data_IF_634362726655
#
_entry.id   IF_634362726655
#
_cell.length_a   1.000
_cell.length_b   1.000
_cell.length_c   1.000
_cell.angle_alpha   90.00
_cell.angle_beta   90.00
_cell.angle_gamma   90.00
#
_symmetry.space_group_name_H-M   'P 1'
#
loop_
_entity.id
_entity.type
_entity.pdbx_description
1 polymer ?
2 non-polymer ?
3 non-polymer ?
4 non-polymer ?
5 water ?
#
# COMPACT_ATOMS: atom_id res chain seq x y z
N UNK A 11 20.42 12.72 -9.42
CA UNK A 11 21.48 13.39 -8.63
C UNK A 11 20.90 13.91 -7.30
N UNK A 12 21.67 14.77 -6.66
CA UNK A 12 21.42 15.27 -5.35
C UNK A 12 21.12 16.75 -5.52
N UNK A 13 20.02 17.18 -4.94
CA UNK A 13 19.63 18.59 -5.01
C UNK A 13 20.49 19.38 -4.02
N UNK A 14 20.83 20.64 -4.35
CA UNK A 14 21.67 21.41 -3.45
C UNK A 14 21.03 21.58 -2.09
N UNK A 15 21.83 21.44 -1.04
CA UNK A 15 21.34 21.53 0.32
C UNK A 15 20.75 22.90 0.62
N UNK A 16 19.45 22.96 1.00
CA UNK A 16 18.93 24.28 1.34
C UNK A 16 19.61 24.89 2.59
N UNK A 17 19.73 26.23 2.64
CA UNK A 17 20.50 26.82 3.72
C UNK A 17 19.97 26.52 5.12
N UNK A 18 18.68 26.24 5.27
CA UNK A 18 18.12 25.99 6.59
C UNK A 18 18.37 24.57 7.13
N UNK A 19 18.88 23.69 6.28
CA UNK A 19 19.15 22.30 6.71
C UNK A 19 20.60 22.12 7.11
N UNK A 20 20.87 21.72 8.37
CA UNK A 20 22.26 21.54 8.78
C UNK A 20 22.85 20.21 8.29
N UNK A 21 24.17 20.21 8.05
CA UNK A 21 24.85 19.08 7.38
C UNK A 21 24.72 17.76 8.13
N UNK A 22 24.68 17.84 9.45
CA UNK A 22 24.65 16.65 10.30
C UNK A 22 23.33 15.87 10.17
N UNK A 23 22.33 16.48 9.57
CA UNK A 23 21.04 15.81 9.35
C UNK A 23 20.88 15.18 7.97
N UNK A 24 21.91 15.34 7.13
CA UNK A 24 21.83 14.87 5.74
C UNK A 24 22.13 13.39 5.63
N UNK A 25 21.16 12.64 5.10
CA UNK A 25 21.31 11.20 4.88
C UNK A 25 20.66 10.96 3.54
N UNK A 26 21.47 10.73 2.49
CA UNK A 26 20.96 10.76 1.12
C UNK A 26 20.28 9.45 0.67
N UNK A 27 19.13 9.19 1.28
CA UNK A 27 18.32 7.99 1.00
C UNK A 27 17.41 8.20 -0.21
N UNK A 28 17.40 7.24 -1.14
CA UNK A 28 16.57 7.34 -2.36
C UNK A 28 15.36 6.42 -2.27
N UNK A 29 14.17 6.98 -2.04
CA UNK A 29 12.99 6.14 -1.86
C UNK A 29 12.60 5.29 -3.09
N UNK A 30 13.11 5.65 -4.26
CA UNK A 30 12.79 4.91 -5.51
C UNK A 30 13.82 3.85 -5.86
N UNK A 31 14.95 3.88 -5.17
CA UNK A 31 16.06 2.96 -5.42
C UNK A 31 17.00 2.96 -4.25
N UNK A 32 16.54 2.45 -3.09
CA UNK A 32 17.39 2.52 -1.90
C UNK A 32 18.61 1.62 -2.04
N UNK A 33 19.78 2.12 -1.62
CA UNK A 33 21.06 1.43 -1.95
C UNK A 33 21.07 -0.05 -1.56
N UNK A 34 20.43 -0.37 -0.44
CA UNK A 34 20.46 -1.69 0.19
C UNK A 34 19.25 -2.60 -0.17
N UNK A 35 18.61 -2.26 -1.27
CA UNK A 35 17.41 -2.93 -1.81
C UNK A 35 17.55 -4.47 -1.94
N UNK A 36 18.76 -4.95 -2.28
CA UNK A 36 18.94 -6.39 -2.50
C UNK A 36 18.72 -7.23 -1.24
N UNK A 37 18.79 -6.58 -0.07
CA UNK A 37 18.53 -7.26 1.23
C UNK A 37 17.03 -7.40 1.53
N UNK A 38 16.20 -6.79 0.70
CA UNK A 38 14.76 -6.74 0.97
C UNK A 38 14.38 -5.29 1.16
N UNK A 39 13.20 -4.90 0.66
CA UNK A 39 12.89 -3.46 0.63
C UNK A 39 12.71 -2.91 2.05
N UNK A 40 12.02 -3.67 2.92
CA UNK A 40 11.83 -3.22 4.30
C UNK A 40 13.20 -3.05 4.97
N UNK A 41 14.09 -4.04 4.79
CA UNK A 41 15.49 -3.95 5.27
C UNK A 41 16.23 -2.71 4.74
N UNK A 42 15.99 -2.38 3.47
CA UNK A 42 16.64 -1.25 2.85
C UNK A 42 16.23 0.05 3.55
N UNK A 43 14.93 0.20 3.84
CA UNK A 43 14.47 1.41 4.52
C UNK A 43 14.95 1.44 5.96
N UNK A 44 15.10 0.27 6.57
CA UNK A 44 15.50 0.17 7.98
C UNK A 44 16.91 0.63 8.23
N UNK A 45 17.69 0.84 7.17
CA UNK A 45 19.02 1.47 7.29
C UNK A 45 18.89 2.85 7.98
N UNK A 46 17.71 3.45 7.82
CA UNK A 46 17.43 4.73 8.47
C UNK A 46 17.22 4.65 9.98
N UNK A 47 17.23 3.45 10.54
CA UNK A 47 17.10 3.25 12.00
C UNK A 47 18.36 2.67 12.63
N UNK A 48 19.47 2.74 11.89
CA UNK A 48 20.77 2.33 12.43
C UNK A 48 21.20 3.33 13.49
N UNK A 49 22.10 2.87 14.37
CA UNK A 49 22.41 3.52 15.65
C UNK A 49 22.52 5.05 15.66
N UNK A 50 23.36 5.62 14.79
CA UNK A 50 23.59 7.07 14.85
C UNK A 50 22.48 7.94 14.25
N UNK A 51 21.74 7.37 13.29
CA UNK A 51 20.70 8.12 12.54
C UNK A 51 19.65 8.83 13.40
N UNK A 52 19.56 10.17 13.24
CA UNK A 52 18.58 10.96 13.99
C UNK A 52 17.14 10.58 13.61
N UNK A 53 16.17 11.01 14.42
CA UNK A 53 14.76 10.72 14.18
C UNK A 53 14.22 11.37 12.92
N UNK A 54 14.86 12.45 12.48
CA UNK A 54 14.41 13.20 11.34
C UNK A 54 15.62 13.59 10.51
N UNK A 55 15.65 13.13 9.26
CA UNK A 55 16.79 13.36 8.39
C UNK A 55 16.39 14.07 7.10
N UNK A 56 17.35 14.76 6.46
CA UNK A 56 17.15 15.34 5.12
C UNK A 56 17.86 14.49 4.08
N UNK A 57 17.14 14.05 3.05
CA UNK A 57 17.78 13.50 1.84
C UNK A 57 17.80 14.52 0.71
N UNK A 58 18.94 14.55 -0.01
CA UNK A 58 19.06 15.43 -1.18
C UNK A 58 18.54 14.72 -2.45
N UNK A 59 18.16 13.44 -2.31
CA UNK A 59 17.56 12.72 -3.44
C UNK A 59 16.16 13.21 -3.77
N UNK A 60 15.73 13.00 -5.02
CA UNK A 60 14.34 13.21 -5.43
C UNK A 60 13.87 14.63 -5.12
N UNK A 61 14.79 15.57 -5.29
CA UNK A 61 14.48 16.99 -5.19
C UNK A 61 14.75 17.56 -3.81
N UNK A 62 14.95 16.71 -2.82
CA UNK A 62 15.24 17.17 -1.48
C UNK A 62 14.02 17.16 -0.56
N UNK A 63 14.13 16.42 0.55
CA UNK A 63 12.98 16.30 1.48
C UNK A 63 13.38 15.68 2.80
N UNK A 64 12.53 15.86 3.81
CA UNK A 64 12.73 15.23 5.11
C UNK A 64 12.19 13.81 5.06
N UNK A 65 12.71 12.99 5.98
CA UNK A 65 12.15 11.68 6.25
C UNK A 65 12.08 11.50 7.77
N UNK A 66 10.86 11.26 8.30
CA UNK A 66 10.71 10.87 9.73
C UNK A 66 11.00 9.38 9.85
N UNK A 67 11.83 8.98 10.80
CA UNK A 67 12.38 7.61 10.84
C UNK A 67 11.88 6.76 12.02
N UNK A 68 11.00 7.33 12.85
CA UNK A 68 10.50 6.62 14.02
C UNK A 68 8.99 6.76 14.14
N UNK A 69 8.35 5.74 14.73
CA UNK A 69 6.89 5.74 14.91
C UNK A 69 6.37 7.00 15.61
N UNK A 70 7.05 7.45 16.68
CA UNK A 70 6.56 8.57 17.47
C UNK A 70 6.39 9.82 16.61
N UNK A 71 7.39 10.15 15.79
CA UNK A 71 7.35 11.34 14.93
C UNK A 71 6.38 11.17 13.80
N UNK A 72 6.36 9.98 13.24
CA UNK A 72 5.43 9.66 12.17
C UNK A 72 3.97 9.86 12.64
N UNK A 73 3.64 9.28 13.79
CA UNK A 73 2.30 9.43 14.31
C UNK A 73 1.98 10.88 14.61
N UNK A 74 2.93 11.60 15.18
CA UNK A 74 2.69 13.02 15.52
C UNK A 74 2.38 13.86 14.27
N UNK A 75 3.16 13.67 13.21
CA UNK A 75 2.98 14.37 11.94
C UNK A 75 1.62 14.08 11.32
N UNK A 76 1.23 12.80 11.31
CA UNK A 76 -0.09 12.41 10.80
C UNK A 76 -1.24 13.02 11.61
N UNK A 77 -1.04 13.20 12.92
CA UNK A 77 -2.08 13.82 13.75
C UNK A 77 -2.18 15.33 13.50
N UNK A 78 -1.04 15.98 13.27
CA UNK A 78 -0.99 17.45 13.14
C UNK A 78 -1.19 17.92 11.70
N UNK A 79 -2.43 17.88 11.23
CA UNK A 79 -2.72 18.31 9.86
C UNK A 79 -2.66 19.81 9.69
N UNK A 80 -2.58 20.55 10.79
CA UNK A 80 -2.40 22.01 10.61
C UNK A 80 -1.02 22.38 10.11
N UNK A 81 0.02 21.75 10.65
CA UNK A 81 1.39 21.98 10.20
C UNK A 81 1.76 21.07 9.03
N UNK A 82 1.23 19.85 9.00
CA UNK A 82 1.67 18.87 8.01
C UNK A 82 0.47 18.55 7.12
N UNK A 83 0.45 19.15 5.94
CA UNK A 83 -0.74 19.09 5.07
C UNK A 83 -0.68 17.96 4.03
N UNK A 84 -1.84 17.36 3.73
CA UNK A 84 -1.94 16.33 2.67
C UNK A 84 -2.06 16.89 1.27
N UNK A 85 -2.01 18.21 1.14
CA UNK A 85 -2.22 18.85 -0.16
C UNK A 85 -1.16 18.44 -1.18
N UNK A 86 0.06 18.18 -0.69
CA UNK A 86 1.17 17.78 -1.57
C UNK A 86 1.88 16.61 -0.90
N UNK A 87 1.28 15.42 -0.98
CA UNK A 87 1.80 14.35 -0.13
C UNK A 87 2.92 13.48 -0.70
N UNK A 88 3.11 13.48 -2.00
CA UNK A 88 4.08 12.54 -2.59
C UNK A 88 5.36 13.23 -3.01
N UNK A 89 6.45 12.46 -2.93
CA UNK A 89 7.77 12.83 -3.48
C UNK A 89 7.91 12.10 -4.82
N UNK A 90 8.48 12.75 -5.87
CA UNK A 90 9.05 14.11 -5.89
C UNK A 90 7.95 15.18 -5.90
N UNK A 91 8.32 16.42 -5.63
CA UNK A 91 7.34 17.50 -5.58
C UNK A 91 6.33 17.59 -6.74
N UNK A 92 6.80 17.38 -7.98
CA UNK A 92 5.93 17.48 -9.17
C UNK A 92 4.81 16.47 -9.04
N UNK A 93 5.11 15.32 -8.46
CA UNK A 93 4.10 14.27 -8.24
C UNK A 93 3.11 14.70 -7.15
N UNK A 94 3.63 15.15 -6.01
CA UNK A 94 2.77 15.69 -4.96
C UNK A 94 1.86 16.81 -5.45
N UNK A 95 2.40 17.72 -6.27
CA UNK A 95 1.61 18.84 -6.76
C UNK A 95 0.49 18.39 -7.70
N UNK A 96 0.80 17.42 -8.56
CA UNK A 96 -0.20 16.86 -9.48
C UNK A 96 -1.26 16.04 -8.77
N UNK A 97 -0.92 15.50 -7.60
CA UNK A 97 -1.79 14.53 -6.94
C UNK A 97 -3.00 15.25 -6.38
N UNK A 98 -4.20 14.87 -6.82
CA UNK A 98 -5.41 15.56 -6.35
C UNK A 98 -6.55 14.59 -6.02
N UNK A 99 -6.18 13.36 -5.69
CA UNK A 99 -7.17 12.35 -5.35
C UNK A 99 -7.95 12.78 -4.11
N UNK A 100 -9.19 12.30 -4.02
CA UNK A 100 -10.08 12.59 -2.88
C UNK A 100 -10.38 11.25 -2.23
N UNK A 101 -10.30 11.16 -0.89
CA UNK A 101 -10.05 12.26 0.07
C UNK A 101 -8.58 12.50 0.43
N UNK A 102 -7.69 11.70 -0.14
CA UNK A 102 -6.28 11.69 0.26
C UNK A 102 -5.53 13.02 0.15
N UNK A 103 -5.84 13.85 -0.85
CA UNK A 103 -5.14 15.15 -1.05
C UNK A 103 -5.77 16.30 -0.27
N UNK A 104 -6.73 15.98 0.59
CA UNK A 104 -7.39 17.02 1.38
C UNK A 104 -7.07 16.87 2.85
N UNK A 105 -7.10 18.01 3.56
CA UNK A 105 -7.03 17.99 5.02
C UNK A 105 -8.42 18.16 5.61
N UNK A 106 -8.60 17.72 6.88
CA UNK A 106 -9.80 18.20 7.59
C UNK A 106 -9.74 19.73 7.65
N UNK A 107 -10.90 20.41 7.72
CA UNK A 107 -12.24 19.86 7.77
C UNK A 107 -12.82 19.33 6.46
N UNK A 108 -12.37 19.83 5.30
CA UNK A 108 -13.01 19.45 4.04
C UNK A 108 -12.92 17.98 3.66
N UNK A 109 -11.85 17.29 4.09
CA UNK A 109 -11.66 15.88 3.80
C UNK A 109 -12.83 14.99 4.27
N UNK A 110 -13.33 15.28 5.48
CA UNK A 110 -14.14 14.31 6.18
C UNK A 110 -15.42 13.91 5.46
N UNK A 111 -16.03 14.89 4.82
CA UNK A 111 -17.33 14.67 4.17
C UNK A 111 -17.27 13.64 3.05
N UNK A 112 -16.09 13.43 2.49
CA UNK A 112 -15.90 12.49 1.40
C UNK A 112 -15.67 11.05 1.88
N UNK A 113 -15.21 10.87 3.13
CA UNK A 113 -15.06 9.49 3.65
C UNK A 113 -16.30 8.63 3.67
N UNK A 114 -17.44 9.21 4.03
CA UNK A 114 -18.68 8.43 4.10
C UNK A 114 -19.06 7.84 2.75
N UNK A 115 -18.86 8.63 1.70
CA UNK A 115 -19.17 8.13 0.37
C UNK A 115 -18.22 6.99 -0.03
N UNK A 116 -16.92 7.17 0.18
CA UNK A 116 -15.95 6.09 -0.13
C UNK A 116 -16.27 4.83 0.70
N UNK A 117 -16.66 5.05 1.96
CA UNK A 117 -17.07 3.91 2.82
C UNK A 117 -18.23 3.13 2.27
N UNK A 118 -19.12 3.82 1.55
CA UNK A 118 -20.26 3.17 0.93
C UNK A 118 -19.84 2.21 -0.14
N UNK A 119 -18.67 2.42 -0.73
CA UNK A 119 -18.27 1.58 -1.85
C UNK A 119 -17.18 0.57 -1.52
N UNK A 120 -16.42 0.80 -0.44
CA UNK A 120 -15.37 -0.20 -0.10
C UNK A 120 -15.35 -0.64 1.35
N UNK A 121 -16.27 -0.09 2.15
CA UNK A 121 -16.37 -0.39 3.59
C UNK A 121 -16.99 -1.72 3.92
N UNK A 122 -17.16 -1.98 5.22
CA UNK A 122 -17.65 -3.29 5.71
C UNK A 122 -18.91 -3.82 5.03
N UNK A 123 -19.95 -2.99 4.88
CA UNK A 123 -21.15 -3.47 4.19
C UNK A 123 -20.89 -4.03 2.80
N UNK A 124 -19.98 -3.40 2.06
CA UNK A 124 -19.59 -3.92 0.76
C UNK A 124 -18.79 -5.23 0.89
N UNK A 125 -17.91 -5.31 1.87
CA UNK A 125 -17.13 -6.54 2.09
C UNK A 125 -18.11 -7.72 2.34
N UNK A 126 -19.17 -7.44 3.08
CA UNK A 126 -20.26 -8.41 3.26
C UNK A 126 -20.93 -8.83 1.96
N UNK A 127 -21.23 -7.87 1.09
CA UNK A 127 -21.81 -8.13 -0.22
C UNK A 127 -20.92 -9.05 -1.07
N UNK A 128 -19.61 -8.89 -0.93
CA UNK A 128 -18.58 -9.59 -1.74
C UNK A 128 -18.04 -10.84 -1.09
N UNK A 129 -18.41 -11.08 0.15
CA UNK A 129 -17.83 -12.16 0.95
C UNK A 129 -17.68 -13.50 0.19
N UNK A 130 -18.80 -13.99 -0.35
CA UNK A 130 -18.87 -15.33 -0.95
C UNK A 130 -17.96 -15.38 -2.17
N UNK A 131 -18.07 -14.34 -2.99
CA UNK A 131 -17.33 -14.27 -4.26
C UNK A 131 -15.82 -14.16 -4.02
N UNK A 132 -15.43 -13.37 -3.00
CA UNK A 132 -14.00 -13.32 -2.59
C UNK A 132 -13.53 -14.73 -2.26
N UNK A 133 -14.32 -15.43 -1.47
CA UNK A 133 -13.99 -16.77 -1.00
C UNK A 133 -13.88 -17.68 -2.22
N UNK A 134 -14.90 -17.60 -3.09
CA UNK A 134 -14.96 -18.43 -4.30
C UNK A 134 -13.82 -18.24 -5.27
N UNK A 135 -13.40 -16.99 -5.48
CA UNK A 135 -12.31 -16.72 -6.40
C UNK A 135 -10.96 -17.18 -5.85
N UNK A 136 -10.71 -16.93 -4.56
CA UNK A 136 -9.49 -17.47 -3.91
C UNK A 136 -9.38 -18.98 -4.12
N UNK A 137 -10.46 -19.70 -3.81
CA UNK A 137 -10.43 -21.17 -3.89
C UNK A 137 -10.25 -21.64 -5.32
N UNK A 138 -10.97 -21.03 -6.26
CA UNK A 138 -10.86 -21.44 -7.66
C UNK A 138 -9.44 -21.22 -8.20
N UNK A 139 -8.86 -20.05 -7.93
CA UNK A 139 -7.52 -19.76 -8.42
C UNK A 139 -6.49 -20.73 -7.83
N UNK A 140 -6.59 -20.97 -6.53
CA UNK A 140 -5.60 -21.81 -5.83
C UNK A 140 -5.78 -23.26 -6.27
N UNK A 141 -7.02 -23.71 -6.41
CA UNK A 141 -7.25 -25.09 -6.89
C UNK A 141 -6.69 -25.31 -8.29
N UNK A 142 -6.85 -24.32 -9.18
CA UNK A 142 -6.26 -24.42 -10.52
C UNK A 142 -4.72 -24.54 -10.49
N UNK A 143 -4.09 -23.86 -9.53
CA UNK A 143 -2.63 -23.93 -9.44
C UNK A 143 -2.13 -25.21 -8.77
N UNK A 144 -2.92 -25.74 -7.83
CA UNK A 144 -2.45 -26.76 -6.88
C UNK A 144 -1.75 -27.97 -7.55
N UNK A 145 -2.35 -28.53 -8.61
CA UNK A 145 -1.73 -29.73 -9.20
C UNK A 145 -0.45 -29.47 -9.99
N UNK A 146 -0.21 -28.19 -10.32
CA UNK A 146 0.96 -27.77 -11.14
C UNK A 146 2.30 -27.92 -10.43
N UNK A 147 2.32 -27.83 -9.10
CA UNK A 147 3.59 -27.93 -8.37
C UNK A 147 4.48 -26.70 -8.49
N UNK A 148 3.94 -25.64 -9.09
CA UNK A 148 4.69 -24.39 -9.28
C UNK A 148 3.78 -23.27 -9.71
N UNK A 149 4.20 -22.03 -9.47
CA UNK A 149 3.50 -20.88 -10.04
C UNK A 149 4.43 -19.68 -10.01
N UNK A 150 4.02 -18.65 -10.73
CA UNK A 150 4.64 -17.34 -10.65
C UNK A 150 3.66 -16.54 -9.81
N UNK A 151 3.86 -16.52 -8.49
CA UNK A 151 2.82 -15.99 -7.61
C UNK A 151 2.33 -14.58 -7.93
N UNK A 152 3.22 -13.68 -8.35
CA UNK A 152 2.78 -12.31 -8.62
C UNK A 152 1.75 -12.26 -9.72
N UNK A 153 2.02 -12.95 -10.82
CA UNK A 153 1.11 -12.88 -11.93
C UNK A 153 -0.05 -13.88 -11.85
N UNK A 154 0.16 -15.00 -11.15
CA UNK A 154 -0.83 -16.10 -11.10
C UNK A 154 -1.87 -15.96 -9.98
N UNK A 155 -1.57 -15.14 -8.98
CA UNK A 155 -2.50 -14.97 -7.85
C UNK A 155 -2.51 -13.55 -7.28
N UNK A 156 -1.33 -13.05 -6.89
CA UNK A 156 -1.26 -11.72 -6.24
C UNK A 156 -1.98 -10.62 -7.03
N UNK A 157 -1.81 -10.65 -8.36
CA UNK A 157 -2.51 -9.69 -9.20
C UNK A 157 -3.99 -10.06 -9.44
N UNK A 158 -4.27 -11.24 -10.05
CA UNK A 158 -5.67 -11.49 -10.41
C UNK A 158 -6.66 -11.56 -9.26
N UNK A 159 -6.26 -12.09 -8.10
CA UNK A 159 -7.22 -12.19 -6.99
C UNK A 159 -7.79 -10.81 -6.54
N UNK A 160 -6.95 -9.89 -6.02
CA UNK A 160 -7.51 -8.60 -5.59
C UNK A 160 -8.01 -7.78 -6.77
N UNK A 161 -7.33 -7.87 -7.91
CA UNK A 161 -7.72 -6.99 -9.05
C UNK A 161 -9.07 -7.38 -9.62
N UNK A 162 -9.31 -8.68 -9.76
CA UNK A 162 -10.61 -9.13 -10.28
C UNK A 162 -11.75 -8.84 -9.27
N UNK A 163 -11.45 -8.87 -7.96
CA UNK A 163 -12.48 -8.49 -6.98
C UNK A 163 -12.81 -7.00 -7.19
N UNK A 164 -11.77 -6.21 -7.44
CA UNK A 164 -11.95 -4.78 -7.56
C UNK A 164 -12.70 -4.46 -8.86
N UNK A 165 -12.34 -5.14 -9.95
CA UNK A 165 -13.00 -4.82 -11.24
C UNK A 165 -14.47 -5.17 -11.17
N UNK A 166 -14.78 -6.27 -10.50
CA UNK A 166 -16.15 -6.68 -10.22
C UNK A 166 -16.90 -5.60 -9.45
N UNK A 167 -16.32 -5.18 -8.34
CA UNK A 167 -16.93 -4.16 -7.47
C UNK A 167 -17.14 -2.86 -8.23
N UNK A 168 -16.21 -2.52 -9.11
CA UNK A 168 -16.24 -1.27 -9.86
C UNK A 168 -16.99 -1.39 -11.18
N UNK A 169 -17.40 -2.61 -11.52
CA UNK A 169 -18.08 -2.88 -12.77
C UNK A 169 -17.26 -2.49 -13.99
N UNK A 170 -15.96 -2.77 -13.95
CA UNK A 170 -15.05 -2.50 -15.09
C UNK A 170 -14.68 -3.82 -15.73
N UNK A 171 -14.49 -3.85 -17.07
CA UNK A 171 -14.15 -5.09 -17.75
C UNK A 171 -12.76 -5.61 -17.43
N UNK A 172 -12.65 -6.92 -17.21
CA UNK A 172 -11.34 -7.53 -16.90
C UNK A 172 -10.31 -7.35 -18.01
N UNK A 173 -10.77 -7.23 -19.26
CA UNK A 173 -9.84 -6.97 -20.37
C UNK A 173 -9.11 -5.60 -20.25
N UNK A 174 -9.62 -4.70 -19.39
CA UNK A 174 -8.96 -3.41 -19.15
C UNK A 174 -7.79 -3.46 -18.12
N UNK A 175 -7.63 -4.61 -17.46
CA UNK A 175 -6.63 -4.72 -16.38
C UNK A 175 -5.19 -4.35 -16.78
N UNK A 176 -4.68 -4.92 -17.90
CA UNK A 176 -3.28 -4.62 -18.22
C UNK A 176 -3.02 -3.12 -18.37
N UNK A 177 -3.94 -2.41 -19.02
CA UNK A 177 -3.76 -0.98 -19.23
C UNK A 177 -3.82 -0.24 -17.87
N UNK A 178 -4.85 -0.56 -17.09
CA UNK A 178 -5.04 0.14 -15.83
C UNK A 178 -3.94 -0.18 -14.85
N UNK A 179 -3.53 -1.44 -14.82
CA UNK A 179 -2.41 -1.86 -13.93
C UNK A 179 -1.12 -1.13 -14.33
N UNK A 180 -0.83 -1.06 -15.64
CA UNK A 180 0.35 -0.30 -16.06
C UNK A 180 0.35 1.15 -15.55
N UNK A 181 -0.75 1.86 -15.78
CA UNK A 181 -0.90 3.27 -15.38
C UNK A 181 -0.78 3.46 -13.87
N UNK A 182 -1.46 2.62 -13.11
CA UNK A 182 -1.37 2.69 -11.64
C UNK A 182 0.06 2.55 -11.18
N UNK A 183 0.78 1.59 -11.75
CA UNK A 183 2.18 1.38 -11.40
C UNK A 183 3.09 2.53 -11.80
N UNK A 184 2.71 3.32 -12.81
CA UNK A 184 3.50 4.52 -13.11
C UNK A 184 3.37 5.61 -12.06
N UNK A 185 2.29 5.58 -11.29
CA UNK A 185 2.16 6.55 -10.22
C UNK A 185 2.96 6.15 -8.97
N UNK A 186 3.19 4.86 -8.77
CA UNK A 186 3.81 4.42 -7.53
C UNK A 186 5.28 4.00 -7.69
N UNK A 187 5.58 3.34 -8.82
CA UNK A 187 6.93 2.83 -9.10
C UNK A 187 7.23 3.12 -10.58
N UNK A 188 7.35 4.41 -10.93
CA UNK A 188 7.44 4.79 -12.35
C UNK A 188 8.65 4.16 -13.06
N UNK A 189 8.45 3.66 -14.29
CA UNK A 189 9.56 3.15 -15.11
C UNK A 189 10.35 4.28 -15.83
N UNK A 190 9.82 5.50 -15.74
CA UNK A 190 10.41 6.66 -16.37
C UNK A 190 9.76 7.09 -17.68
N UNK A 191 8.86 6.26 -18.19
CA UNK A 191 8.21 6.56 -19.48
C UNK A 191 7.11 7.60 -19.34
N UNK A 192 6.56 7.72 -18.13
CA UNK A 192 5.48 8.67 -17.84
C UNK A 192 5.72 9.37 -16.51
N UNK A 193 5.42 10.65 -16.48
CA UNK A 193 5.51 11.42 -15.24
C UNK A 193 4.27 11.04 -14.43
N UNK A 194 4.29 11.37 -13.15
CA UNK A 194 3.12 11.10 -12.29
C UNK A 194 1.89 11.79 -12.87
N UNK A 195 2.03 13.05 -13.27
CA UNK A 195 0.93 13.81 -13.86
C UNK A 195 0.36 13.15 -15.12
N UNK A 196 1.23 12.65 -15.99
CA UNK A 196 0.77 11.96 -17.21
C UNK A 196 0.00 10.69 -16.91
N UNK A 197 0.49 9.90 -15.95
CA UNK A 197 -0.14 8.63 -15.60
C UNK A 197 -1.51 8.91 -14.98
N UNK A 198 -1.55 9.92 -14.13
CA UNK A 198 -2.80 10.27 -13.46
C UNK A 198 -3.81 10.78 -14.49
N UNK A 199 -3.38 11.62 -15.42
CA UNK A 199 -4.27 12.13 -16.47
C UNK A 199 -4.80 11.03 -17.38
N UNK A 200 -3.97 10.02 -17.64
CA UNK A 200 -4.38 8.83 -18.38
C UNK A 200 -5.44 8.02 -17.63
N UNK A 201 -5.30 7.90 -16.31
CA UNK A 201 -6.33 7.24 -15.52
C UNK A 201 -7.62 8.05 -15.55
N UNK A 202 -7.49 9.37 -15.45
CA UNK A 202 -8.65 10.27 -15.59
C UNK A 202 -9.32 10.14 -16.98
N UNK A 203 -8.48 9.98 -18.02
CA UNK A 203 -8.96 9.87 -19.41
C UNK A 203 -9.82 8.63 -19.53
N UNK A 204 -9.46 7.58 -18.79
CA UNK A 204 -10.21 6.35 -18.78
C UNK A 204 -11.57 6.56 -18.08
N UNK A 205 -11.53 7.19 -16.91
CA UNK A 205 -12.70 7.31 -16.06
C UNK A 205 -13.73 8.32 -16.54
N UNK A 206 -13.28 9.43 -17.10
CA UNK A 206 -14.17 10.54 -17.44
C UNK A 206 -15.45 10.08 -18.19
N UNK A 207 -15.31 9.34 -19.32
CA UNK A 207 -16.55 8.92 -19.99
C UNK A 207 -17.40 7.93 -19.21
N UNK A 208 -16.76 7.05 -18.45
CA UNK A 208 -17.48 6.03 -17.69
C UNK A 208 -18.32 6.68 -16.58
N UNK A 209 -17.72 7.67 -15.91
CA UNK A 209 -18.42 8.48 -14.89
C UNK A 209 -19.64 9.22 -15.51
N UNK A 210 -19.43 9.88 -16.64
CA UNK A 210 -20.54 10.55 -17.31
C UNK A 210 -21.66 9.57 -17.71
N UNK A 211 -21.29 8.40 -18.25
CA UNK A 211 -22.26 7.36 -18.61
C UNK A 211 -23.09 6.89 -17.41
N UNK A 212 -22.40 6.68 -16.29
CA UNK A 212 -23.06 6.15 -15.10
C UNK A 212 -23.83 7.20 -14.28
N UNK A 213 -23.57 8.48 -14.54
CA UNK A 213 -24.42 9.54 -14.03
C UNK A 213 -25.71 9.63 -14.85
N UNK A 214 -25.61 9.32 -16.14
CA UNK A 214 -26.79 9.30 -17.02
C UNK A 214 -27.64 8.08 -16.75
N UNK A 215 -27.00 6.92 -16.61
CA UNK A 215 -27.67 5.65 -16.39
C UNK A 215 -26.95 4.89 -15.22
N UNK A 216 -27.27 5.25 -13.98
CA UNK A 216 -26.66 4.64 -12.79
C UNK A 216 -26.84 3.13 -12.72
N UNK A 217 -25.76 2.44 -12.34
CA UNK A 217 -25.82 1.02 -11.97
C UNK A 217 -25.65 0.90 -10.46
N UNK A 218 -25.30 -0.29 -9.99
CA UNK A 218 -25.05 -0.49 -8.55
C UNK A 218 -23.56 -0.66 -8.24
N UNK A 219 -22.71 -0.48 -9.24
CA UNK A 219 -21.26 -0.68 -9.09
C UNK A 219 -20.66 0.54 -8.37
N UNK A 220 -19.42 0.40 -7.89
CA UNK A 220 -18.78 1.48 -7.12
C UNK A 220 -18.69 2.80 -7.88
N UNK A 221 -18.43 2.75 -9.18
CA UNK A 221 -18.29 4.00 -9.93
C UNK A 221 -19.64 4.74 -10.01
N UNK A 222 -20.71 4.00 -10.26
CA UNK A 222 -22.06 4.58 -10.26
C UNK A 222 -22.37 5.20 -8.90
N UNK A 223 -22.05 4.48 -7.84
CA UNK A 223 -22.38 4.97 -6.48
C UNK A 223 -21.66 6.27 -6.14
N UNK A 224 -20.35 6.30 -6.41
CA UNK A 224 -19.56 7.52 -6.20
C UNK A 224 -20.09 8.66 -7.09
N UNK A 225 -20.29 8.36 -8.36
CA UNK A 225 -20.63 9.41 -9.33
C UNK A 225 -22.00 10.05 -9.07
N UNK A 226 -22.89 9.27 -8.45
CA UNK A 226 -24.26 9.75 -8.15
C UNK A 226 -24.41 10.08 -6.68
N UNK A 227 -23.29 10.14 -5.99
CA UNK A 227 -23.31 10.25 -4.54
C UNK A 227 -23.53 11.67 -4.05
N UNK A 228 -23.83 11.75 -2.76
CA UNK A 228 -23.98 13.02 -2.08
C UNK A 228 -22.84 13.17 -1.08
N UNK A 229 -22.43 14.41 -0.89
CA UNK A 229 -21.35 14.73 0.02
C UNK A 229 -21.95 15.71 1.03
N UNK A 230 -22.13 15.28 2.27
CA UNK A 230 -22.81 16.10 3.27
C UNK A 230 -24.07 16.81 2.72
N UNK A 231 -24.89 16.01 2.05
CA UNK A 231 -26.20 16.42 1.58
C UNK A 231 -26.26 17.20 0.30
N UNK A 232 -25.13 17.37 -0.39
CA UNK A 232 -25.15 18.03 -1.72
C UNK A 232 -24.53 17.12 -2.78
N UNK A 233 -24.97 17.28 -4.05
CA UNK A 233 -24.46 16.37 -5.06
C UNK A 233 -22.95 16.48 -5.30
N UNK A 234 -22.33 15.33 -5.46
CA UNK A 234 -20.91 15.30 -5.82
C UNK A 234 -20.77 15.86 -7.24
N UNK A 235 -19.70 16.58 -7.53
CA UNK A 235 -19.46 17.03 -8.90
C UNK A 235 -18.81 15.92 -9.74
N UNK A 236 -18.85 16.07 -11.07
CA UNK A 236 -18.19 15.12 -11.94
C UNK A 236 -16.69 15.07 -11.63
N UNK A 237 -16.10 16.24 -11.36
CA UNK A 237 -14.67 16.34 -11.10
C UNK A 237 -14.30 15.65 -9.79
N UNK A 238 -15.12 15.90 -8.75
CA UNK A 238 -14.87 15.25 -7.47
C UNK A 238 -15.00 13.71 -7.59
N UNK A 239 -16.01 13.25 -8.33
CA UNK A 239 -16.20 11.82 -8.52
C UNK A 239 -14.97 11.19 -9.20
N UNK A 240 -14.45 11.86 -10.23
CA UNK A 240 -13.26 11.39 -10.95
C UNK A 240 -12.06 11.26 -9.99
N UNK A 241 -11.86 12.27 -9.17
CA UNK A 241 -10.74 12.30 -8.22
C UNK A 241 -10.86 11.24 -7.12
N UNK A 242 -12.09 10.90 -6.76
CA UNK A 242 -12.32 9.79 -5.82
C UNK A 242 -12.09 8.44 -6.54
N UNK A 243 -12.62 8.29 -7.74
CA UNK A 243 -12.49 7.01 -8.45
C UNK A 243 -11.04 6.66 -8.81
N UNK A 244 -10.24 7.68 -9.10
CA UNK A 244 -8.79 7.50 -9.34
C UNK A 244 -8.12 6.82 -8.14
N UNK A 245 -8.43 7.32 -6.95
CA UNK A 245 -7.89 6.73 -5.73
C UNK A 245 -8.34 5.29 -5.58
N UNK A 246 -9.61 5.02 -5.85
CA UNK A 246 -10.13 3.66 -5.69
C UNK A 246 -9.41 2.65 -6.59
N UNK A 247 -9.14 3.08 -7.83
CA UNK A 247 -8.40 2.26 -8.78
C UNK A 247 -7.00 1.92 -8.26
N UNK A 248 -6.30 2.92 -7.72
CA UNK A 248 -4.98 2.67 -7.17
C UNK A 248 -5.08 1.72 -5.98
N UNK A 249 -6.05 1.95 -5.10
CA UNK A 249 -6.28 1.05 -3.98
C UNK A 249 -6.56 -0.37 -4.44
N UNK A 250 -7.38 -0.54 -5.47
CA UNK A 250 -7.76 -1.84 -5.91
C UNK A 250 -6.63 -2.57 -6.62
N UNK A 251 -5.78 -1.79 -7.31
CA UNK A 251 -4.78 -2.40 -8.21
C UNK A 251 -3.34 -2.48 -7.72
N UNK A 252 -2.99 -1.70 -6.70
CA UNK A 252 -1.59 -1.68 -6.28
C UNK A 252 -1.35 -1.64 -4.77
N UNK A 253 -2.20 -2.32 -3.99
CA UNK A 253 -1.98 -2.37 -2.55
C UNK A 253 -1.84 -3.83 -2.10
N UNK A 254 -2.99 -4.47 -1.88
CA UNK A 254 -3.03 -5.88 -1.50
C UNK A 254 -2.24 -6.70 -2.53
N UNK A 255 -2.32 -6.29 -3.80
CA UNK A 255 -1.52 -7.00 -4.83
C UNK A 255 -0.05 -7.21 -4.40
N UNK A 256 0.60 -6.16 -3.91
CA UNK A 256 2.00 -6.24 -3.48
C UNK A 256 2.14 -6.91 -2.12
N UNK A 257 1.27 -6.53 -1.19
CA UNK A 257 1.35 -7.11 0.14
C UNK A 257 1.27 -8.66 0.13
N UNK A 258 0.37 -9.22 -0.67
CA UNK A 258 0.26 -10.68 -0.72
C UNK A 258 1.60 -11.34 -1.11
N UNK A 259 2.35 -10.70 -1.99
CA UNK A 259 3.61 -11.30 -2.42
C UNK A 259 4.67 -11.23 -1.32
N UNK A 260 4.73 -10.11 -0.60
CA UNK A 260 5.68 -10.04 0.53
C UNK A 260 5.39 -11.16 1.53
N UNK A 261 4.11 -11.33 1.84
CA UNK A 261 3.67 -12.32 2.82
C UNK A 261 3.94 -13.76 2.39
N UNK A 262 3.64 -14.06 1.14
CA UNK A 262 3.84 -15.41 0.61
C UNK A 262 5.33 -15.73 0.42
N UNK A 263 6.12 -14.70 0.10
CA UNK A 263 7.57 -14.89 0.03
C UNK A 263 8.05 -15.31 1.43
N UNK A 264 7.59 -14.60 2.46
CA UNK A 264 8.01 -14.91 3.81
C UNK A 264 7.61 -16.34 4.22
N UNK A 265 6.37 -16.70 3.94
CA UNK A 265 5.85 -18.01 4.31
C UNK A 265 6.60 -19.11 3.54
N UNK A 266 6.89 -18.88 2.26
CA UNK A 266 7.69 -19.85 1.49
C UNK A 266 9.06 -20.09 2.12
N UNK A 267 9.61 -19.05 2.74
CA UNK A 267 10.93 -19.13 3.35
C UNK A 267 10.91 -19.65 4.78
N UNK A 268 9.73 -19.77 5.39
CA UNK A 268 9.63 -20.17 6.78
C UNK A 268 8.65 -21.31 7.04
N UNK A 269 9.13 -22.54 6.90
CA UNK A 269 8.32 -23.70 7.26
C UNK A 269 7.75 -23.64 8.69
N UNK A 270 8.52 -23.11 9.64
CA UNK A 270 8.05 -23.03 11.02
C UNK A 270 6.79 -22.16 11.17
N UNK A 271 6.78 -21.03 10.45
CA UNK A 271 5.62 -20.14 10.47
C UNK A 271 4.43 -20.74 9.73
N UNK A 272 4.67 -21.41 8.60
CA UNK A 272 3.58 -22.14 7.93
C UNK A 272 2.95 -23.15 8.90
N UNK A 273 3.81 -23.85 9.61
CA UNK A 273 3.32 -24.93 10.47
C UNK A 273 2.43 -24.37 11.57
N UNK A 274 2.78 -23.20 12.07
CA UNK A 274 2.01 -22.55 13.14
C UNK A 274 0.56 -22.34 12.68
N UNK A 275 0.43 -21.88 11.43
CA UNK A 275 -0.88 -21.57 10.84
C UNK A 275 -1.63 -22.80 10.34
N UNK A 276 -0.88 -23.81 9.92
CA UNK A 276 -1.47 -25.11 9.56
C UNK A 276 -2.09 -25.79 10.80
N UNK A 277 -1.38 -25.75 11.91
CA UNK A 277 -1.83 -26.39 13.15
C UNK A 277 -2.90 -25.56 13.85
N UNK A 278 -2.76 -24.22 13.81
CA UNK A 278 -3.74 -23.36 14.47
C UNK A 278 -4.24 -22.27 13.53
N UNK A 279 -5.14 -22.64 12.59
CA UNK A 279 -5.55 -21.66 11.58
C UNK A 279 -6.33 -20.49 12.15
N UNK A 280 -6.90 -20.62 13.35
CA UNK A 280 -7.56 -19.50 14.00
C UNK A 280 -6.59 -18.34 14.33
N UNK A 281 -5.27 -18.61 14.22
CA UNK A 281 -4.24 -17.57 14.43
C UNK A 281 -4.00 -16.77 13.14
N UNK A 282 -4.63 -17.15 12.06
CA UNK A 282 -4.41 -16.42 10.78
C UNK A 282 -4.71 -14.90 10.84
N UNK A 283 -5.85 -14.49 11.43
CA UNK A 283 -6.04 -13.04 11.58
C UNK A 283 -4.91 -12.35 12.36
N UNK A 284 -4.44 -12.93 13.46
CA UNK A 284 -3.33 -12.30 14.18
C UNK A 284 -2.06 -12.28 13.34
N UNK A 285 -1.85 -13.35 12.58
CA UNK A 285 -0.70 -13.45 11.67
C UNK A 285 -0.78 -12.34 10.61
N UNK A 286 -1.99 -12.09 10.12
CA UNK A 286 -2.21 -11.03 9.14
C UNK A 286 -1.72 -9.70 9.71
N UNK A 287 -2.06 -9.41 10.96
CA UNK A 287 -1.69 -8.12 11.54
C UNK A 287 -0.16 -8.00 11.69
N UNK A 288 0.47 -9.11 12.09
CA UNK A 288 1.93 -9.11 12.32
C UNK A 288 2.67 -8.98 10.97
N UNK A 289 2.14 -9.66 9.96
CA UNK A 289 2.66 -9.47 8.58
C UNK A 289 2.46 -8.03 8.03
N UNK A 290 1.32 -7.43 8.35
CA UNK A 290 1.06 -6.04 7.97
C UNK A 290 2.09 -5.11 8.61
N UNK A 291 2.44 -5.40 9.86
CA UNK A 291 3.52 -4.65 10.52
C UNK A 291 4.90 -4.84 9.85
N UNK A 292 5.27 -6.10 9.62
CA UNK A 292 6.62 -6.44 9.18
C UNK A 292 6.85 -6.14 7.70
N UNK A 293 5.80 -6.29 6.89
CA UNK A 293 5.91 -6.10 5.45
C UNK A 293 5.05 -4.92 4.97
N UNK A 294 5.08 -3.86 5.75
CA UNK A 294 4.40 -2.63 5.40
C UNK A 294 4.99 -2.09 4.07
N UNK A 295 4.26 -1.24 3.37
CA UNK A 295 4.74 -0.94 2.00
C UNK A 295 4.49 0.47 1.42
N UNK A 296 3.85 1.36 2.16
CA UNK A 296 3.52 2.70 1.66
C UNK A 296 4.37 3.81 2.25
N UNK A 297 4.90 4.67 1.38
CA UNK A 297 5.68 5.83 1.81
C UNK A 297 4.90 7.13 1.53
N UNK A 298 4.05 7.48 2.48
CA UNK A 298 3.14 8.60 2.45
C UNK A 298 3.94 9.82 2.90
N UNK A 299 3.44 11.02 2.65
CA UNK A 299 4.10 12.21 3.17
C UNK A 299 3.16 13.40 3.28
N UNK A 300 3.75 14.54 3.62
CA UNK A 300 3.03 15.78 3.90
C UNK A 300 3.89 16.97 3.47
N UNK A 301 3.25 18.14 3.39
CA UNK A 301 4.00 19.39 3.09
C UNK A 301 3.81 20.36 4.24
N UNK A 302 4.89 21.07 4.61
CA UNK A 302 4.82 22.01 5.74
C UNK A 302 4.04 23.25 5.35
N UNK A 303 3.06 23.63 6.17
CA UNK A 303 2.23 24.79 5.86
C UNK A 303 2.79 26.08 6.44
N UNK A 304 3.79 25.97 7.32
CA UNK A 304 4.51 27.15 7.85
C UNK A 304 5.88 26.72 8.33
N UNK A 305 6.76 27.68 8.61
CA UNK A 305 8.00 27.33 9.33
C UNK A 305 7.63 26.79 10.67
N UNK A 306 8.25 25.68 11.06
CA UNK A 306 7.84 24.99 12.27
C UNK A 306 9.01 24.21 12.82
N UNK A 307 9.27 24.36 14.11
CA UNK A 307 10.29 23.55 14.75
C UNK A 307 9.63 22.30 15.30
N UNK A 308 10.18 21.17 14.90
CA UNK A 308 9.58 19.87 15.18
C UNK A 308 10.72 19.01 15.66
N UNK A 309 10.60 18.51 16.89
CA UNK A 309 11.63 17.66 17.51
C UNK A 309 13.03 18.24 17.37
N UNK A 310 13.15 19.54 17.66
CA UNK A 310 14.43 20.24 17.64
C UNK A 310 14.95 20.57 16.26
N UNK A 311 14.18 20.25 15.23
CA UNK A 311 14.60 20.49 13.84
C UNK A 311 13.79 21.62 13.22
N UNK A 312 14.48 22.52 12.54
CA UNK A 312 13.78 23.61 11.88
C UNK A 312 13.23 23.20 10.51
N UNK A 313 11.91 23.10 10.43
CA UNK A 313 11.25 22.81 9.16
C UNK A 313 10.83 24.12 8.53
N UNK A 314 10.95 24.23 7.22
CA UNK A 314 10.56 25.45 6.52
C UNK A 314 9.26 25.25 5.72
N UNK A 315 8.41 26.27 5.72
CA UNK A 315 7.20 26.25 4.88
C UNK A 315 7.49 25.72 3.47
N UNK A 316 6.69 24.76 3.03
CA UNK A 316 6.88 24.19 1.71
C UNK A 316 7.81 22.96 1.65
N UNK A 317 8.61 22.74 2.69
CA UNK A 317 9.40 21.49 2.78
C UNK A 317 8.44 20.31 2.74
N UNK A 318 8.82 19.23 2.07
CA UNK A 318 8.10 17.97 2.15
C UNK A 318 8.73 17.04 3.17
N UNK A 319 7.88 16.22 3.81
CA UNK A 319 8.35 15.23 4.78
C UNK A 319 7.69 13.88 4.48
N UNK A 320 8.53 12.88 4.28
CA UNK A 320 8.09 11.54 4.05
C UNK A 320 7.83 10.85 5.39
N UNK A 321 6.69 10.16 5.50
CA UNK A 321 6.30 9.46 6.70
C UNK A 321 6.07 7.99 6.31
N UNK A 322 7.17 7.22 6.21
CA UNK A 322 7.08 5.86 5.72
C UNK A 322 6.52 4.88 6.76
N UNK A 323 5.48 4.15 6.40
CA UNK A 323 4.89 3.20 7.37
C UNK A 323 5.83 2.07 7.80
N UNK A 324 6.76 1.69 6.93
CA UNK A 324 7.76 0.69 7.29
C UNK A 324 8.48 1.10 8.55
N UNK A 325 8.73 2.38 8.69
CA UNK A 325 9.52 2.82 9.82
C UNK A 325 8.72 2.83 11.13
N UNK A 326 7.39 2.95 11.09
CA UNK A 326 6.64 2.83 12.35
C UNK A 326 6.64 1.37 12.79
N UNK A 327 6.33 0.47 11.86
CA UNK A 327 6.17 -0.96 12.19
C UNK A 327 7.50 -1.59 12.54
N UNK A 328 8.58 -1.09 11.94
CA UNK A 328 9.90 -1.71 12.20
C UNK A 328 10.71 -1.01 13.28
N UNK A 329 10.10 0.00 13.90
CA UNK A 329 10.75 0.80 14.94
C UNK A 329 10.91 -0.05 16.22
N UNK A 330 12.16 -0.37 16.56
CA UNK A 330 12.42 -1.18 17.76
C UNK A 330 11.97 -0.54 19.06
N UNK A 331 11.80 0.79 19.05
CA UNK A 331 11.27 1.49 20.22
C UNK A 331 9.83 1.10 20.49
N UNK A 332 9.12 0.67 19.44
CA UNK A 332 7.71 0.34 19.49
C UNK A 332 7.48 -1.18 19.46
N UNK A 333 8.33 -1.89 18.74
CA UNK A 333 8.20 -3.35 18.58
C UNK A 333 9.55 -4.03 18.79
N UNK A 334 9.71 -4.75 19.91
CA UNK A 334 11.00 -5.38 20.18
C UNK A 334 11.36 -6.44 19.13
N UNK A 335 12.64 -6.52 18.78
CA UNK A 335 13.10 -7.44 17.72
C UNK A 335 12.22 -7.26 16.46
N UNK A 336 12.18 -6.04 15.90
CA UNK A 336 11.14 -5.71 14.93
C UNK A 336 11.25 -6.47 13.62
N UNK A 337 12.45 -6.98 13.26
CA UNK A 337 12.55 -7.75 12.01
C UNK A 337 12.03 -9.20 12.18
N UNK A 338 11.84 -9.64 13.42
CA UNK A 338 11.36 -10.99 13.67
C UNK A 338 9.84 -11.00 13.46
N UNK A 339 9.32 -12.00 12.76
CA UNK A 339 7.87 -12.19 12.67
C UNK A 339 7.41 -13.08 13.82
N UNK A 340 6.59 -12.52 14.71
CA UNK A 340 6.07 -13.27 15.86
C UNK A 340 4.55 -13.22 15.83
N UNK A 341 3.91 -14.30 15.39
CA UNK A 341 2.46 -14.30 15.34
C UNK A 341 1.79 -14.13 16.70
N UNK A 342 2.54 -14.39 17.78
CA UNK A 342 2.06 -14.15 19.13
C UNK A 342 2.49 -12.81 19.72
N UNK A 343 3.04 -11.94 18.87
CA UNK A 343 3.40 -10.58 19.30
C UNK A 343 2.23 -9.91 20.04
N UNK A 344 2.52 -9.40 21.23
CA UNK A 344 1.48 -8.98 22.17
C UNK A 344 0.77 -7.68 21.80
N UNK A 345 1.56 -6.67 21.45
CA UNK A 345 1.04 -5.36 21.09
C UNK A 345 1.66 -4.97 19.74
N UNK A 346 0.97 -5.33 18.67
CA UNK A 346 1.51 -5.13 17.33
C UNK A 346 1.31 -3.67 16.91
N UNK A 347 2.35 -2.86 16.95
CA UNK A 347 2.23 -1.44 16.67
C UNK A 347 2.65 -1.16 15.23
N UNK A 348 1.75 -0.53 14.46
CA UNK A 348 2.05 -0.22 13.07
C UNK A 348 1.13 0.90 12.59
N UNK A 349 1.50 1.52 11.48
CA UNK A 349 0.65 2.51 10.81
C UNK A 349 0.46 2.08 9.35
N UNK A 350 0.31 0.76 9.14
CA UNK A 350 0.33 0.25 7.78
C UNK A 350 -0.87 0.74 6.98
N UNK A 351 -1.99 0.96 7.68
CA UNK A 351 -3.21 1.52 7.11
C UNK A 351 -3.33 3.04 7.35
N UNK A 352 -2.21 3.68 7.69
CA UNK A 352 -2.17 5.12 7.98
C UNK A 352 -2.42 5.43 9.45
N UNK A 353 -2.65 6.70 9.73
CA UNK A 353 -2.82 7.15 11.12
C UNK A 353 -3.55 8.49 11.11
N UNK A 354 -4.43 8.71 12.09
CA UNK A 354 -5.12 10.00 12.18
C UNK A 354 -6.36 10.04 11.31
N UNK A 355 -6.63 11.19 10.70
CA UNK A 355 -7.90 11.33 10.01
C UNK A 355 -7.97 10.61 8.67
N UNK A 356 -6.82 10.20 8.13
CA UNK A 356 -6.81 9.48 6.83
C UNK A 356 -6.66 7.95 6.90
N UNK A 357 -7.10 7.33 8.00
CA UNK A 357 -7.04 5.87 8.13
C UNK A 357 -7.65 5.19 6.91
N UNK A 358 -6.95 4.18 6.38
CA UNK A 358 -7.42 3.46 5.20
C UNK A 358 -8.86 3.01 5.27
N UNK A 359 -9.69 3.42 4.31
CA UNK A 359 -11.09 2.95 4.23
C UNK A 359 -11.21 1.58 3.57
N UNK A 360 -10.18 1.17 2.85
CA UNK A 360 -10.14 -0.16 2.23
C UNK A 360 -9.61 -1.26 3.15
N UNK A 361 -9.30 -0.92 4.39
CA UNK A 361 -8.61 -1.88 5.27
C UNK A 361 -9.38 -3.16 5.57
N UNK A 362 -10.71 -3.08 5.59
CA UNK A 362 -11.55 -4.24 5.87
C UNK A 362 -11.55 -5.19 4.69
N UNK A 363 -11.68 -4.62 3.48
CA UNK A 363 -11.50 -5.38 2.26
C UNK A 363 -10.11 -6.00 2.18
N UNK A 364 -9.09 -5.19 2.49
CA UNK A 364 -7.70 -5.68 2.45
C UNK A 364 -7.51 -6.88 3.41
N UNK A 365 -7.90 -6.73 4.67
CA UNK A 365 -7.72 -7.84 5.63
C UNK A 365 -8.49 -9.07 5.19
N UNK A 366 -9.69 -8.90 4.66
CA UNK A 366 -10.46 -10.07 4.19
C UNK A 366 -9.71 -10.79 3.07
N UNK A 367 -9.19 -10.04 2.10
CA UNK A 367 -8.44 -10.65 1.00
C UNK A 367 -7.18 -11.37 1.53
N UNK A 368 -6.51 -10.75 2.49
CA UNK A 368 -5.29 -11.36 3.05
C UNK A 368 -5.60 -12.66 3.79
N UNK A 369 -6.59 -12.58 4.66
CA UNK A 369 -6.96 -13.70 5.55
C UNK A 369 -7.51 -14.87 4.75
N UNK A 370 -8.38 -14.57 3.78
CA UNK A 370 -8.90 -15.59 2.90
C UNK A 370 -7.79 -16.27 2.11
N UNK A 371 -6.89 -15.47 1.55
CA UNK A 371 -5.73 -16.01 0.83
C UNK A 371 -4.92 -16.98 1.71
N UNK A 372 -4.54 -16.54 2.91
CA UNK A 372 -3.72 -17.42 3.77
C UNK A 372 -4.44 -18.71 4.14
N UNK A 373 -5.70 -18.58 4.53
CA UNK A 373 -6.49 -19.77 4.93
C UNK A 373 -6.63 -20.73 3.75
N UNK A 374 -7.04 -20.21 2.60
CA UNK A 374 -7.36 -21.07 1.46
C UNK A 374 -6.12 -21.65 0.77
N UNK A 375 -5.01 -20.90 0.84
CA UNK A 375 -3.74 -21.40 0.31
C UNK A 375 -3.20 -22.53 1.19
N UNK A 376 -3.06 -22.27 2.48
CA UNK A 376 -2.47 -23.27 3.40
C UNK A 376 -3.32 -24.55 3.51
N UNK A 377 -4.64 -24.41 3.32
CA UNK A 377 -5.56 -25.58 3.23
C UNK A 377 -5.18 -26.54 2.08
N UNK A 378 -4.82 -25.98 0.93
CA UNK A 378 -4.61 -26.76 -0.27
C UNK A 378 -3.12 -27.03 -0.53
N UNK A 379 -2.29 -26.02 -0.27
CA UNK A 379 -0.84 -26.08 -0.55
C UNK A 379 -0.10 -25.69 0.75
N UNK A 380 -0.10 -26.59 1.77
CA UNK A 380 0.49 -26.26 3.08
C UNK A 380 2.02 -26.13 3.03
N UNK A 381 2.62 -26.78 2.04
CA UNK A 381 4.07 -27.01 2.00
C UNK A 381 4.60 -26.56 0.65
N UNK A 382 5.26 -25.40 0.65
CA UNK A 382 5.78 -24.80 -0.60
C UNK A 382 7.05 -24.05 -0.28
N UNK A 383 7.82 -23.74 -1.32
CA UNK A 383 9.11 -23.10 -1.17
C UNK A 383 9.35 -22.15 -2.32
N UNK A 384 10.37 -21.30 -2.17
CA UNK A 384 10.87 -20.49 -3.26
C UNK A 384 11.53 -21.46 -4.26
N UNK A 385 11.34 -21.25 -5.55
CA UNK A 385 11.98 -22.09 -6.56
C UNK A 385 13.48 -22.17 -6.25
N UNK A 386 14.09 -23.38 -6.40
CA UNK A 386 15.52 -23.49 -6.08
C UNK A 386 16.36 -22.56 -6.91
N UNK A 387 17.25 -21.88 -6.20
CA UNK A 387 18.20 -20.99 -6.84
C UNK A 387 17.67 -19.60 -7.13
N UNK A 388 16.36 -19.40 -6.98
CA UNK A 388 15.76 -18.09 -7.28
C UNK A 388 16.17 -17.07 -6.24
N UNK A 389 16.37 -15.83 -6.70
CA UNK A 389 16.65 -14.70 -5.82
C UNK A 389 15.56 -13.66 -5.98
N UNK A 390 14.84 -13.40 -4.90
CA UNK A 390 13.65 -12.58 -5.01
C UNK A 390 14.06 -11.11 -4.97
N UNK A 391 13.64 -10.37 -5.98
CA UNK A 391 13.93 -8.94 -6.14
C UNK A 391 12.75 -8.08 -5.74
N UNK A 392 12.99 -7.12 -4.87
CA UNK A 392 11.96 -6.15 -4.52
C UNK A 392 12.13 -4.86 -5.33
N UNK A 393 11.09 -4.02 -5.29
CA UNK A 393 11.14 -2.71 -5.94
C UNK A 393 10.52 -1.68 -5.00
N UNK A 394 11.13 -0.50 -4.91
CA UNK A 394 10.72 0.52 -3.93
C UNK A 394 10.04 1.70 -4.62
N UNK A 395 9.15 2.35 -3.90
CA UNK A 395 8.51 3.57 -4.38
C UNK A 395 7.46 4.04 -3.42
N UNK A 396 6.46 4.77 -3.93
CA UNK A 396 5.34 5.17 -3.07
C UNK A 396 4.69 3.92 -2.48
N UNK A 397 4.52 2.88 -3.29
CA UNK A 397 4.14 1.56 -2.76
C UNK A 397 5.22 0.63 -3.24
N UNK A 398 5.80 -0.12 -2.30
CA UNK A 398 6.84 -1.08 -2.63
C UNK A 398 6.26 -2.43 -3.03
N UNK A 399 7.04 -3.23 -3.74
CA UNK A 399 6.52 -4.51 -4.21
C UNK A 399 7.60 -5.57 -4.49
N UNK A 400 7.16 -6.67 -5.11
CA UNK A 400 8.02 -7.85 -5.33
C UNK A 400 7.98 -8.05 -6.84
N UNK A 401 9.14 -8.11 -7.50
CA UNK A 401 9.13 -8.14 -8.96
C UNK A 401 8.59 -9.46 -9.48
N UNK A 402 8.98 -10.54 -8.83
CA UNK A 402 8.61 -11.90 -9.23
C UNK A 402 8.75 -12.82 -8.03
N UNK A 403 7.91 -13.84 -7.97
CA UNK A 403 7.94 -14.81 -6.88
C UNK A 403 7.63 -16.21 -7.38
N UNK A 404 8.65 -16.91 -7.92
CA UNK A 404 8.50 -18.28 -8.36
C UNK A 404 8.43 -19.21 -7.16
N UNK A 405 7.31 -19.93 -7.03
CA UNK A 405 7.10 -20.91 -5.96
C UNK A 405 7.04 -22.32 -6.55
N UNK A 406 7.47 -23.29 -5.74
CA UNK A 406 7.37 -24.71 -6.11
C UNK A 406 6.83 -25.51 -4.95
N UNK A 407 6.20 -26.66 -5.25
CA UNK A 407 5.75 -27.59 -4.19
C UNK A 407 5.59 -28.96 -4.82
N UNK A 408 5.55 -29.97 -3.98
CA UNK A 408 5.26 -31.33 -4.40
C UNK A 408 3.72 -31.51 -4.38
N UNK A 409 3.12 -31.70 -5.56
CA UNK A 409 1.66 -31.91 -5.62
C UNK A 409 1.15 -33.03 -4.69
N UNK A 410 1.97 -34.05 -4.41
CA UNK A 410 1.60 -35.10 -3.43
C UNK A 410 1.45 -34.61 -1.98
N UNK A 411 1.90 -33.39 -1.69
CA UNK A 411 1.74 -32.86 -0.34
C UNK A 411 0.51 -31.93 -0.28
N UNK A 412 -0.20 -31.85 -1.39
CA UNK A 412 -1.36 -30.95 -1.50
C UNK A 412 -2.67 -31.68 -1.26
N UNK A 413 -3.75 -30.93 -1.05
CA UNK A 413 -5.05 -31.51 -0.82
C UNK A 413 -6.11 -30.74 -1.59
N UNK A 414 -6.84 -31.40 -2.49
CA UNK A 414 -8.00 -30.78 -3.10
C UNK A 414 -9.13 -30.80 -2.09
N UNK A 415 -9.84 -29.67 -1.95
CA UNK A 415 -10.86 -29.55 -0.91
C UNK A 415 -12.17 -30.24 -1.33
X LIG B 1 -1.66 18.43 -4.98
X LIG C 1 -5.91 2.13 1.60
X LIG C 1 -6.00 5.44 2.54
X LIG C 1 -2.67 1.88 2.98
X LIG C 1 -5.88 -1.20 0.60
X LIG C 1 -8.88 2.61 -0.23
X LIG C 1 -4.59 3.42 2.56
X LIG C 1 -4.78 4.72 2.86
X LIG C 1 -3.71 5.34 3.50
X LIG C 1 -2.72 4.27 3.64
X LIG C 1 -3.33 3.18 3.05
X LIG C 1 -1.34 4.36 4.26
X LIG C 1 -3.62 6.78 3.96
X LIG C 1 -4.51 0.71 1.62
X LIG C 1 -3.29 0.67 2.44
X LIG C 1 -2.68 -0.59 2.52
X LIG C 1 -3.60 -1.51 1.84
X LIG C 1 -4.77 -0.69 1.38
X LIG C 1 -1.38 -0.96 3.22
X LIG C 1 -3.48 -3.00 1.65
X LIG C 1 -2.54 -3.79 2.15
X LIG C 1 -7.13 0.94 0.39
X LIG C 1 -6.98 -0.38 0.11
X LIG C 1 -7.94 -0.94 -0.71
X LIG C 1 -8.80 0.21 -0.98
X LIG C 1 -8.24 1.27 -0.30
X LIG C 1 -8.03 -2.36 -1.20
X LIG C 1 -10.03 0.20 -1.82
X LIG C 1 -10.04 -0.23 -3.07
X LIG C 1 -7.21 3.73 1.24
X LIG C 1 -8.35 3.76 0.51
X LIG C 1 -9.04 4.99 0.51
X LIG C 1 -8.22 5.88 1.33
X LIG C 1 -7.11 4.98 1.72
X LIG C 1 -10.33 5.30 -0.19
X LIG C 1 -8.42 7.33 1.66
X LIG C 1 -8.77 7.58 3.11
X LIG C 1 -8.65 9.07 3.34
X LIG C 1 -9.52 9.61 4.06
X LIG C 1 -7.71 9.70 2.81
X LIG D 1 -2.45 4.94 -2.55
X LIG D 1 -3.10 6.29 -2.71
X LIG D 1 -2.92 7.17 -3.80
X LIG D 1 -4.00 6.53 -1.51
X LIG D 1 -3.90 5.17 -0.84
X LIG D 1 -4.59 4.20 -1.82
X LIG D 1 -3.55 3.96 -2.92
X LIG D 1 -2.42 4.84 -1.04
X LIG D 1 -1.53 5.94 -0.45
X LIG D 1 -2.02 3.45 -0.53
X LIG D 1 -1.10 4.83 -3.25
#
# INVERSE_FOLDING_TARGET
MTTETIQSNANLAPLPPHVPEHLVFDFDMYNPSNLSAGVQEAWAVLQESNVPDLVWTRCNGGHWIATRGQLIREAYEDYRHFSSECPFIPREAGEAYDFIPTSMDPPEQRQFRALANQVVGMPVVDKLENRIQELACSLIESLRPQGQCNFTEDYAEPFPIRIFMLLAGLPEEDIPHLKYLTDQMTRPDGSMTFAEAKEALYDYLIPIIEQRRQKPGTDAISIVANGQVNGRPITSDEAKRMCGLLLVGGLDTVVNFLSFSMEFLAKSPEHRQELIERPERIPAACEELLRRFSLVADGRILTSDYEFHGVQLKKGDQILLPQMLSGLDERENACPMHVDFSRQKVSHTTFGHGSHLCLGQHLARREIIVTLKEWLTRIPDFSIAPGAQIQHKSGIVSGVQALPLVWDPATTKAV
K K
7HE FE CHA CHB CHC CHD NA C1A C2A C3A C4A CMA CAA NB C1B C2B C3B C4B CMB CAB CBB NC C1C C2C C3C C4C CMC CAC CBC ND C1D C2D C3D C4D CMD CAD CBD CGD O1D O2D
CAM C1 C2 O C3 C4 C5 C6 C7 C8 C9 C10
#
